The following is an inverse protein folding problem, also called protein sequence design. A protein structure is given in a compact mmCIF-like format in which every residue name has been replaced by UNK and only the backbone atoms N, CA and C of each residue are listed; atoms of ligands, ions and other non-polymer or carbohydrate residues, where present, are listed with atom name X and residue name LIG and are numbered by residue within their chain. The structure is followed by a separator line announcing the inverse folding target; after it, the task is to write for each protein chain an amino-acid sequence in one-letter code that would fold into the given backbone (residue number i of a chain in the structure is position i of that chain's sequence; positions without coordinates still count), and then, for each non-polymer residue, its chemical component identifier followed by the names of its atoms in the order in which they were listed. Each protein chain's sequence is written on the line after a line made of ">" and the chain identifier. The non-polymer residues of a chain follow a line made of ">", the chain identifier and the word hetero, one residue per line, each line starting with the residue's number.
data_IF_818332769111
#
_entry.id   IF_818332769111
#
_cell.length_a   1.000
_cell.length_b   1.000
_cell.length_c   1.000
_cell.angle_alpha   90.00
_cell.angle_beta   90.00
_cell.angle_gamma   90.00
#
_symmetry.space_group_name_H-M   'P 1'
#
loop_
_entity.id
_entity.type
_entity.pdbx_description
1 polymer ?
#
# COMPACT_ATOMS: atom_id res chain seq x y z
N UNK A 1 -15.11 32.22 -28.55
CA UNK A 1 -15.24 31.03 -27.77
C UNK A 1 -13.87 30.00 -27.67
N UNK A 2 -12.88 30.08 -26.61
CA UNK A 2 -12.67 28.50 -26.67
C UNK A 2 -13.04 27.52 -25.66
N UNK A 3 -13.73 26.49 -26.89
CA UNK A 3 -14.62 25.82 -25.96
C UNK A 3 -13.39 23.99 -25.92
N UNK A 4 -13.80 24.23 -24.44
CA UNK A 4 -12.79 23.71 -23.57
C UNK A 4 -12.11 22.56 -23.77
N UNK A 5 -11.34 21.98 -23.61
CA UNK A 5 -10.31 21.18 -23.34
C UNK A 5 -11.27 19.78 -23.67
N UNK A 6 -10.76 19.14 -24.63
CA UNK A 6 -11.54 17.28 -24.72
C UNK A 6 -11.15 16.92 -23.25
N UNK A 7 -12.24 16.97 -22.83
CA UNK A 7 -11.72 15.85 -21.50
C UNK A 7 -11.40 14.64 -22.04
N UNK A 8 -10.38 13.85 -21.54
CA UNK A 8 -9.41 12.70 -21.91
C UNK A 8 -10.21 11.42 -21.37
N UNK A 9 -11.12 11.33 -22.00
CA UNK A 9 -12.29 10.12 -21.75
C UNK A 9 -11.28 8.79 -22.10
N UNK A 10 -10.77 8.44 -21.54
CA UNK A 10 -10.07 6.59 -21.49
C UNK A 10 -10.54 5.80 -22.52
N UNK A 11 -10.24 6.10 -23.81
CA UNK A 11 -11.09 5.07 -24.46
C UNK A 11 -11.26 3.75 -24.71
N UNK A 12 -12.07 3.13 -25.24
CA UNK A 12 -12.64 1.88 -25.11
C UNK A 12 -13.22 1.10 -23.64
N UNK A 13 -13.47 -0.29 -23.66
CA UNK A 13 -14.37 -0.66 -22.47
C UNK A 13 -13.97 -0.02 -20.92
N UNK A 14 -13.14 0.36 -20.73
CA UNK A 14 -12.87 1.03 -19.63
C UNK A 14 -13.81 2.06 -18.99
N UNK A 15 -13.92 3.02 -20.04
CA UNK A 15 -14.52 4.27 -19.65
C UNK A 15 -15.93 3.60 -19.21
N UNK A 16 -16.68 2.74 -19.31
CA UNK A 16 -17.96 2.03 -18.93
C UNK A 16 -18.06 1.24 -17.86
N UNK A 17 -16.91 0.46 -17.46
CA UNK A 17 -16.93 -0.07 -16.34
C UNK A 17 -16.66 0.47 -15.05
N UNK A 18 -17.46 -0.33 -13.94
CA UNK A 18 -17.55 0.43 -12.55
C UNK A 18 -16.19 -0.49 -11.35
N UNK A 19 -16.44 0.08 -10.08
CA UNK A 19 -15.56 -0.51 -9.43
C UNK A 19 -16.22 -2.28 -9.61
N UNK A 20 -16.90 -2.76 -8.94
CA UNK A 20 -17.49 -4.27 -8.98
C UNK A 20 -17.36 -4.86 -10.01
N UNK A 21 -17.15 -4.16 -11.44
CA UNK A 21 -16.79 -4.70 -12.43
C UNK A 21 -14.82 -5.46 -12.53
N UNK A 22 -14.47 -4.89 -11.67
CA UNK A 22 -12.93 -5.49 -11.19
C UNK A 22 -12.33 -5.61 -9.87
N UNK A 23 -13.01 -5.15 -8.98
CA UNK A 23 -12.60 -5.63 -7.65
C UNK A 23 -12.98 -7.09 -7.47
N UNK A 24 -12.04 -7.19 -6.14
CA UNK A 24 -12.16 -8.74 -5.79
C UNK A 24 -12.82 -8.47 -4.46
N UNK A 25 -13.75 -9.89 -4.11
CA UNK A 25 -15.07 -9.41 -2.85
C UNK A 25 -14.50 -10.10 -1.57
N UNK A 26 -13.18 -11.59 -1.78
CA UNK A 26 -12.76 -12.06 -0.70
C UNK A 26 -11.55 -11.30 -0.64
N UNK A 27 -11.14 -10.68 0.23
CA UNK A 27 -10.27 -9.66 1.02
C UNK A 27 -9.23 -10.13 1.97
N UNK A 28 -8.09 -10.19 1.73
CA UNK A 28 -6.73 -10.28 3.03
C UNK A 28 -6.89 -9.30 3.73
N UNK A 29 -7.08 -9.10 4.74
CA UNK A 29 -6.51 -7.85 5.41
C UNK A 29 -5.96 -8.19 6.84
N UNK A 30 -4.80 -7.03 7.32
CA UNK A 30 -4.11 -6.99 8.31
C UNK A 30 -4.94 -6.89 9.59
N UNK A 31 -4.80 -7.47 10.71
CA UNK A 31 -4.53 -6.66 11.75
C UNK A 31 -4.00 -5.02 11.87
N UNK A 32 -4.50 -4.50 12.52
CA UNK A 32 -3.85 -3.10 12.99
C UNK A 32 -2.71 -3.26 13.88
N UNK A 33 -2.76 -4.27 14.79
CA UNK A 33 -1.56 -4.84 15.98
C UNK A 33 -0.48 -5.69 15.54
N UNK A 34 -0.99 -6.14 14.02
CA UNK A 34 0.12 -7.14 13.91
C UNK A 34 1.31 -5.84 13.36
N UNK A 35 2.84 -6.83 13.41
CA UNK A 35 3.67 -6.18 13.70
C UNK A 35 4.54 -6.39 12.32
N UNK A 36 5.29 -5.16 11.90
CA UNK A 36 6.08 -5.25 10.61
C UNK A 36 6.63 -6.07 9.50
N UNK A 37 7.12 -6.79 10.70
CA UNK A 37 8.08 -8.38 10.44
C UNK A 37 6.42 -9.67 9.77
N UNK A 38 5.87 -9.63 10.95
CA UNK A 38 4.57 -10.47 10.54
C UNK A 38 3.91 -9.84 9.18
N UNK A 39 3.59 -8.94 8.88
CA UNK A 39 2.95 -7.99 7.75
C UNK A 39 3.70 -8.78 6.64
N UNK A 40 4.87 -8.25 6.64
CA UNK A 40 5.81 -8.74 5.30
C UNK A 40 5.67 -9.75 5.28
N UNK A 41 5.75 -11.26 6.10
CA UNK A 41 5.56 -12.83 6.13
C UNK A 41 4.13 -12.92 5.38
N UNK A 42 3.24 -12.35 5.94
CA UNK A 42 1.98 -12.60 5.67
C UNK A 42 1.90 -11.63 3.88
N UNK A 43 2.10 -10.50 3.65
CA UNK A 43 1.90 -10.05 2.28
C UNK A 43 2.87 -10.85 1.28
N UNK A 44 3.41 -11.57 1.66
CA UNK A 44 4.45 -12.52 0.34
C UNK A 44 3.94 -13.94 0.70
N UNK A 45 3.29 -14.22 1.59
CA UNK A 45 2.71 -15.74 1.75
C UNK A 45 1.81 -15.44 0.80
N UNK A 46 0.23 -14.51 0.97
CA UNK A 46 -0.69 -14.01 0.30
C UNK A 46 -0.21 -13.71 -1.51
N UNK A 47 0.78 -13.41 -1.54
CA UNK A 47 1.37 -12.85 -2.77
C UNK A 47 0.95 -11.48 -3.15
N UNK A 48 0.41 -10.43 -1.85
CA UNK A 48 0.35 -9.51 -1.75
C UNK A 48 1.55 -8.36 -1.84
N UNK A 49 1.24 -7.19 -2.45
CA UNK A 49 2.35 -6.07 -2.06
C UNK A 49 1.95 -5.17 -1.08
N UNK A 50 0.49 -4.94 -0.62
CA UNK A 50 0.04 -4.32 0.51
C UNK A 50 -1.50 -5.14 0.84
N UNK A 51 -1.96 -4.56 1.73
CA UNK A 51 -3.55 -5.00 2.35
C UNK A 51 -4.09 -3.78 2.51
N UNK A 52 -5.18 -3.57 3.26
CA UNK A 52 -6.44 -2.84 4.03
C UNK A 52 -5.85 -3.36 5.44
N UNK A 53 -5.81 -2.38 6.33
CA UNK A 53 -5.54 -2.44 7.86
C UNK A 53 -7.19 -2.55 8.82
N UNK A 54 -7.88 -3.39 9.51
CA UNK A 54 -8.68 -3.55 10.21
C UNK A 54 -8.45 -3.42 11.56
N UNK A 55 -9.28 -2.97 12.14
CA UNK A 55 -8.95 -2.66 14.12
C UNK A 55 -9.76 -4.02 14.72
N UNK A 56 -9.66 -4.50 15.86
CA UNK A 56 -10.62 -5.47 16.59
C UNK A 56 -11.47 -5.41 16.43
N UNK A 57 -12.92 -4.53 16.04
CA UNK A 57 -13.74 -4.42 15.42
C UNK A 57 -14.49 -5.00 13.88
N UNK A 58 -13.02 -5.03 13.56
CA UNK A 58 -13.10 -5.61 11.96
C UNK A 58 -13.25 -4.30 11.41
N UNK A 59 -13.51 -2.93 11.06
CA UNK A 59 -13.54 -1.68 10.77
C UNK A 59 -12.15 -1.30 10.12
N UNK A 60 -12.65 -0.61 8.60
CA UNK A 60 -11.39 -0.40 7.91
C UNK A 60 -10.62 0.54 8.57
N UNK A 61 -9.27 0.78 8.77
CA UNK A 61 -8.55 2.17 9.34
C UNK A 61 -7.19 2.49 8.55
N UNK A 62 -6.80 2.01 7.62
CA UNK A 62 -6.17 2.31 6.78
C UNK A 62 -5.57 1.01 5.89
N UNK A 63 -4.32 1.52 5.25
CA UNK A 63 -3.42 0.77 4.32
C UNK A 63 -2.51 1.02 4.65
N UNK A 64 -1.59 -0.17 4.30
CA UNK A 64 -0.41 -1.02 4.54
C UNK A 64 0.05 -1.50 3.27
N UNK A 65 1.39 -1.28 2.97
CA UNK A 65 2.27 -1.99 2.01
C UNK A 65 3.67 -2.16 1.94
N UNK A 66 4.17 -2.77 1.56
CA UNK A 66 5.77 -3.09 1.31
C UNK A 66 6.69 -1.21 1.15
N UNK A 67 5.46 -0.56 0.78
CA UNK A 67 6.79 0.80 0.65
C UNK A 67 6.52 1.90 1.79
N UNK A 68 5.76 1.53 2.91
CA UNK A 68 5.60 1.93 4.20
C UNK A 68 7.27 1.74 5.31
N UNK A 69 7.94 0.51 4.69
CA UNK A 69 9.18 -0.03 5.12
C UNK A 69 10.16 0.79 4.60
N UNK A 70 10.33 1.50 3.63
CA UNK A 70 11.33 2.56 3.34
C UNK A 70 11.42 3.72 4.36
N UNK A 71 12.54 3.62 4.70
CA UNK A 71 12.70 4.95 5.71
C UNK A 71 12.84 6.29 6.12
N UNK A 72 11.51 6.81 6.25
CA UNK A 72 12.31 8.13 6.52
C UNK A 72 12.39 8.69 7.55
N UNK A 73 14.26 8.70 7.63
CA UNK A 73 14.97 9.37 8.67
C UNK A 73 15.74 10.04 7.14
N UNK A 74 16.09 11.42 7.27
CA UNK A 74 16.64 12.44 6.99
C UNK A 74 17.61 13.48 7.98
N UNK A 75 18.25 12.62 9.03
CA UNK A 75 19.48 13.12 9.37
C UNK A 75 20.44 14.10 8.19
N UNK A 76 20.39 15.19 8.64
CA UNK A 76 20.79 16.39 7.54
C UNK A 76 22.53 15.71 8.22
N UNK A 77 23.07 15.07 8.08
CA UNK A 77 24.74 15.47 8.32
C UNK A 77 25.33 14.41 7.72
N UNK A 78 25.40 13.06 7.46
CA UNK A 78 26.12 12.46 6.30
C UNK A 78 25.60 12.04 5.12
N UNK A 79 26.72 13.00 4.46
CA UNK A 79 26.81 12.86 2.82
C UNK A 79 27.57 11.79 2.87
N UNK A 80 27.00 11.18 1.86
CA UNK A 80 27.69 8.93 1.87
C UNK A 80 27.09 8.13 2.03
N UNK A 81 26.01 7.60 2.49
CA UNK A 81 25.47 6.28 2.52
C UNK A 81 24.09 6.56 2.12
N UNK A 82 23.69 5.94 0.90
CA UNK A 82 21.91 6.30 0.73
C UNK A 82 22.11 4.25 1.12
N UNK A 83 20.99 4.87 1.83
CA UNK A 83 20.03 3.49 2.71
C UNK A 83 18.62 3.97 2.82
N UNK A 84 18.28 3.56 1.78
CA UNK A 84 16.78 2.95 1.39
C UNK A 84 17.25 1.52 1.45
N UNK A 85 16.07 0.94 2.22
CA UNK A 85 15.97 -0.15 1.73
C UNK A 85 16.07 -0.90 0.68
N UNK A 86 17.31 -0.91 -0.15
CA UNK A 86 17.78 -1.42 -1.39
C UNK A 86 16.78 -2.77 -2.11
N UNK A 87 15.56 -3.12 -1.85
CA UNK A 87 15.19 -4.24 -1.99
C UNK A 87 13.74 -4.16 -1.92
N UNK A 88 13.01 -3.27 -2.03
CA UNK A 88 11.63 -2.96 -1.93
C UNK A 88 11.49 -2.51 -3.65
N UNK A 89 11.14 -3.30 -4.81
CA UNK A 89 11.06 -2.75 -5.86
C UNK A 89 10.16 -3.31 -6.44
N UNK A 90 8.85 -2.47 -6.89
CA UNK A 90 7.34 -3.41 -7.39
C UNK A 90 6.81 -3.96 -6.35
N UNK A 91 6.72 -3.83 -5.48
CA UNK A 91 6.03 -4.15 -4.94
C UNK A 91 6.88 -5.96 -4.20
N UNK A 92 7.73 -5.84 -4.43
CA UNK A 92 8.54 -7.10 -4.39
C UNK A 92 9.74 -6.66 -3.03
N UNK A 93 9.43 -7.66 -1.95
CA UNK A 93 10.68 -7.50 -0.81
C UNK A 93 11.75 -8.84 -1.13
N UNK A 94 12.91 -8.34 -1.23
CA UNK A 94 14.32 -8.88 -1.23
C UNK A 94 14.30 -9.88 -0.25
N UNK A 95 15.00 -11.10 -0.38
CA UNK A 95 15.44 -11.68 1.02
C UNK A 95 16.30 -11.11 1.67
N UNK A 96 17.28 -9.92 1.28
CA UNK A 96 17.96 -9.16 2.01
C UNK A 96 17.24 -8.33 2.49
N UNK A 97 16.64 -7.50 1.75
CA UNK A 97 15.73 -6.51 3.20
C UNK A 97 15.28 -7.21 3.75
N UNK A 98 14.62 -8.08 3.50
CA UNK A 98 13.97 -8.85 4.51
C UNK A 98 14.67 -9.00 6.08
N UNK A 99 15.70 -9.56 6.11
CA UNK A 99 16.58 -9.91 6.49
C UNK A 99 17.14 -8.48 7.30
N UNK A 100 17.36 -7.53 6.93
CA UNK A 100 17.81 -6.19 7.31
C UNK A 100 17.09 -5.82 8.18
N UNK A 101 15.31 -5.83 7.72
CA UNK A 101 14.42 -5.73 8.78
C UNK A 101 14.17 -6.56 9.65
N UNK A 102 14.08 -7.72 9.96
CA UNK A 102 14.50 -8.47 10.88
C UNK A 102 15.25 -8.29 12.03
N UNK A 103 16.73 -7.59 11.54
CA UNK A 103 17.50 -7.16 12.22
C UNK A 103 17.42 -5.74 13.28
N UNK A 104 16.50 -4.69 12.37
CA UNK A 104 16.75 -3.27 13.18
C UNK A 104 14.95 -3.34 14.02
N UNK A 105 14.84 -2.64 14.97
CA UNK A 105 13.98 -2.21 15.72
C UNK A 105 12.63 -2.21 14.84
N UNK A 106 12.79 -1.46 13.64
CA UNK A 106 11.67 -1.72 13.32
C UNK A 106 10.67 -2.86 12.79
N UNK A 107 11.02 -3.72 13.25
CA UNK A 107 10.76 -5.84 13.16
C UNK A 107 9.61 -5.75 14.02
N UNK A 108 9.27 -4.70 15.16
CA UNK A 108 8.79 -4.97 16.41
C UNK A 108 7.46 -3.67 16.44
N UNK A 109 7.84 -2.51 15.33
CA UNK A 109 7.02 -1.89 15.18
C UNK A 109 5.45 -1.94 14.59
N UNK A 110 4.49 -1.78 14.84
CA UNK A 110 3.13 -2.20 14.57
C UNK A 110 2.41 -1.52 13.57
N UNK A 111 1.83 -2.29 12.40
CA UNK A 111 1.52 -1.75 11.04
C UNK A 111 0.25 -0.45 11.32
N UNK A 112 -0.38 -0.53 12.89
CA UNK A 112 -0.69 1.47 12.81
C UNK A 112 0.43 2.16 13.05
N UNK A 113 1.66 1.36 13.38
CA UNK A 113 2.55 3.01 13.83
C UNK A 113 2.85 3.22 12.09
N UNK A 114 2.48 2.79 11.14
CA UNK A 114 3.02 3.14 9.64
C UNK A 114 2.39 2.85 8.51
N UNK A 115 1.16 3.05 8.69
CA UNK A 115 0.14 2.38 7.87
C UNK A 115 -0.49 4.09 7.33
N UNK A 116 -0.67 4.13 5.86
CA UNK A 116 -1.79 5.41 5.81
C UNK A 116 -2.65 5.27 6.35
N UNK A 117 -3.47 6.00 7.18
CA UNK A 117 -4.46 6.13 7.75
C UNK A 117 -5.54 6.99 6.79
N UNK A 118 -6.83 6.35 7.17
CA UNK A 118 -8.12 6.91 6.37
C UNK A 118 -8.12 5.97 4.50
N UNK A 119 -8.18 5.02 4.63
CA UNK A 119 -8.06 4.47 3.27
C UNK A 119 -8.69 4.51 2.02
N UNK A 120 -8.49 5.45 1.15
CA UNK A 120 -9.46 6.30 -0.04
C UNK A 120 -10.38 5.08 0.32
N UNK A 121 -11.93 4.93 -0.54
CA UNK A 121 -13.02 4.26 -0.39
C UNK A 121 -14.08 4.47 -1.21
N UNK A 122 -14.27 3.89 -2.58
CA UNK A 122 -15.24 4.36 -3.58
C UNK A 122 -16.94 3.03 -3.32
N UNK A 123 -18.16 3.94 -3.68
CA UNK A 123 -18.98 2.55 -3.85
C UNK A 123 -18.56 1.64 -5.16
N UNK A 124 -18.86 0.37 -4.95
CA UNK A 124 -18.84 -0.61 -6.16
C UNK A 124 -19.75 0.09 -7.42
N UNK A 125 -20.54 1.09 -7.42
CA UNK A 125 -20.86 1.61 -8.46
C UNK A 125 -20.23 2.95 -8.97
N UNK A 126 -18.91 3.11 -8.54
CA UNK A 126 -17.83 4.46 -8.98
C UNK A 126 -17.35 4.06 -10.53
N UNK A 127 -17.42 5.21 -11.34
CA UNK A 127 -16.99 4.36 -12.58
C UNK A 127 -15.31 4.45 -12.30
N UNK A 128 -14.95 3.98 -13.12
CA UNK A 128 -13.27 3.57 -13.36
C UNK A 128 -12.61 4.72 -13.76
N UNK A 129 -13.33 5.59 -14.32
CA UNK A 129 -12.76 7.15 -14.31
C UNK A 129 -12.57 7.34 -13.11
N UNK A 130 -13.19 7.67 -12.40
CA UNK A 130 -13.97 8.41 -10.63
C UNK A 130 -12.75 7.26 -9.83
N UNK A 131 -12.18 6.53 -9.70
CA UNK A 131 -11.22 5.68 -9.22
C UNK A 131 -10.13 6.06 -9.40
N UNK A 132 -9.13 6.44 -10.75
CA UNK A 132 -8.12 6.84 -11.19
C UNK A 132 -7.15 7.83 -11.52
#
# INVERSE_FOLDING_TARGET
>A
MIEGETMNRMPGRLGTLVARDVMSTEVFVLPEETTLVDAVELLKQHKHSGAPVVNSRGHLVGTFSLRNLTGVKRNKSDEGNQKEISGVESGIISAAALEKLMKTSAAQERVVDRMTENAPSVTENATLIDVA
#
